data_IF_592260670442
#
_entry.id   IF_592260670442
#
_cell.length_a   1.000
_cell.length_b   1.000
_cell.length_c   1.000
_cell.angle_alpha   90.00
_cell.angle_beta   90.00
_cell.angle_gamma   90.00
#
_symmetry.space_group_name_H-M   'P 1'
#
loop_
_entity.id
_entity.type
_entity.pdbx_description
1 polymer ?
#
# COMPACT_ATOMS: atom_id res chain seq x y z
N UNK A 1 -69.59 4.83 56.23
CA UNK A 1 -68.69 5.92 56.99
C UNK A 1 -67.92 6.76 55.89
N UNK A 2 -68.39 7.97 55.79
CA UNK A 2 -67.52 9.42 54.63
C UNK A 2 -66.32 9.49 54.10
N UNK A 3 -66.66 10.06 53.14
CA UNK A 3 -67.25 11.07 52.53
C UNK A 3 -66.24 11.39 51.40
N UNK A 4 -67.08 12.27 50.32
CA UNK A 4 -66.76 12.52 48.74
C UNK A 4 -66.11 14.06 48.83
N UNK A 5 -65.40 14.32 48.20
CA UNK A 5 -64.59 15.41 47.58
C UNK A 5 -63.71 15.60 46.59
N UNK A 6 -64.43 16.44 45.46
CA UNK A 6 -64.34 17.09 44.24
C UNK A 6 -63.82 19.11 44.60
N UNK A 7 -62.46 19.04 44.00
CA UNK A 7 -62.49 20.44 43.72
C UNK A 7 -61.43 20.31 42.22
N UNK A 8 -61.93 20.68 40.94
CA UNK A 8 -61.07 21.50 39.85
C UNK A 8 -59.78 22.43 40.17
N UNK A 9 -59.68 22.40 38.73
CA UNK A 9 -58.48 23.19 38.34
C UNK A 9 -57.52 24.68 38.84
N UNK A 10 -56.09 24.67 38.63
CA UNK A 10 -55.78 25.88 38.24
C UNK A 10 -54.36 25.81 37.46
N UNK A 11 -54.84 26.71 36.33
CA UNK A 11 -54.18 27.23 35.53
C UNK A 11 -52.90 27.96 35.31
N UNK A 12 -51.31 28.00 35.02
CA UNK A 12 -50.54 29.06 34.71
C UNK A 12 -49.26 29.56 35.30
N UNK A 13 -48.58 29.90 35.24
CA UNK A 13 -47.67 29.75 33.87
C UNK A 13 -46.40 29.99 34.11
N UNK A 14 -45.35 29.21 33.21
CA UNK A 14 -43.38 29.30 33.39
C UNK A 14 -42.70 28.63 32.45
N UNK A 15 -42.42 29.22 31.72
CA UNK A 15 -41.47 29.01 30.42
C UNK A 15 -40.41 27.93 30.81
N UNK A 16 -40.05 27.28 30.26
CA UNK A 16 -38.56 26.53 30.07
C UNK A 16 -38.33 25.50 28.54
N UNK A 17 -37.92 26.23 27.94
CA UNK A 17 -37.34 25.92 26.54
C UNK A 17 -35.80 25.45 26.56
N UNK A 18 -36.03 24.14 26.53
CA UNK A 18 -34.59 23.67 26.53
C UNK A 18 -34.12 23.59 24.99
N UNK A 19 -33.56 25.02 24.70
CA UNK A 19 -32.57 24.53 23.13
C UNK A 19 -31.57 24.02 23.50
N UNK A 20 -31.68 22.48 22.67
CA UNK A 20 -30.59 21.59 23.04
C UNK A 20 -30.98 20.54 22.02
N UNK A 21 -31.46 20.85 20.68
CA UNK A 21 -30.96 20.09 19.50
C UNK A 21 -30.58 20.64 18.61
N UNK A 22 -29.55 21.60 18.67
CA UNK A 22 -28.38 22.21 17.54
C UNK A 22 -27.08 22.14 17.86
N UNK A 23 -26.64 21.33 18.50
CA UNK A 23 -25.28 21.28 19.17
C UNK A 23 -24.48 20.26 18.82
N UNK A 24 -25.56 19.15 18.07
CA UNK A 24 -24.81 18.30 17.81
C UNK A 24 -24.46 17.97 16.16
N UNK A 25 -24.61 19.09 15.63
CA UNK A 25 -24.22 19.28 14.05
C UNK A 25 -23.31 19.82 14.07
N UNK A 26 -22.71 20.71 14.90
CA UNK A 26 -20.99 21.76 14.72
C UNK A 26 -20.01 20.91 15.02
N UNK A 27 -19.93 19.76 15.89
CA UNK A 27 -18.81 18.91 16.10
C UNK A 27 -18.60 17.69 15.32
N UNK A 28 -19.75 17.43 14.41
CA UNK A 28 -19.79 16.58 13.69
C UNK A 28 -18.58 16.69 12.12
N UNK A 29 -18.42 17.96 11.74
CA UNK A 29 -17.12 18.13 10.21
C UNK A 29 -15.88 17.87 10.89
N UNK A 30 -15.77 18.18 11.78
CA UNK A 30 -13.86 18.03 12.49
C UNK A 30 -13.80 16.34 12.85
N UNK A 31 -14.38 15.31 12.95
CA UNK A 31 -14.57 14.21 13.12
C UNK A 31 -14.51 13.39 12.28
N UNK A 32 -15.54 13.50 11.00
CA UNK A 32 -15.10 13.37 9.99
C UNK A 32 -14.37 13.69 8.88
N UNK A 33 -13.97 14.96 8.81
CA UNK A 33 -12.34 15.81 8.12
C UNK A 33 -11.82 14.79 8.87
N UNK A 34 -11.19 14.39 10.02
CA UNK A 34 -10.06 13.87 10.51
C UNK A 34 -9.93 12.65 10.26
N UNK A 35 -10.94 11.56 10.14
CA UNK A 35 -11.06 10.34 9.85
C UNK A 35 -11.01 10.32 8.58
N UNK A 36 -11.60 11.07 7.80
CA UNK A 36 -11.43 11.02 6.42
C UNK A 36 -9.61 11.86 6.05
N UNK A 37 -8.89 12.20 6.18
CA UNK A 37 -7.71 12.85 6.64
C UNK A 37 -7.27 11.84 6.92
N UNK A 38 -7.23 10.99 8.04
CA UNK A 38 -6.60 9.66 8.75
C UNK A 38 -6.57 8.76 7.40
N UNK A 39 -7.58 8.50 7.17
CA UNK A 39 -7.67 7.15 6.31
C UNK A 39 -7.00 7.64 4.68
N UNK A 40 -6.78 9.23 4.38
CA UNK A 40 -6.59 9.92 3.14
C UNK A 40 -4.69 9.62 3.32
N UNK A 41 -4.65 9.28 4.76
CA UNK A 41 -2.95 9.80 5.08
C UNK A 41 -2.50 8.00 4.76
N UNK A 42 -3.28 7.00 5.31
CA UNK A 42 -2.82 5.57 5.54
C UNK A 42 -3.11 5.41 3.74
N UNK A 43 -3.52 5.87 3.14
CA UNK A 43 -4.18 5.19 1.63
C UNK A 43 -2.77 5.73 0.80
N UNK A 44 -2.08 7.04 1.19
CA UNK A 44 -0.98 7.76 0.92
C UNK A 44 -0.05 6.76 0.85
N UNK A 45 0.30 5.93 2.09
CA UNK A 45 1.51 5.37 2.88
C UNK A 45 1.16 3.67 2.41
N UNK A 46 0.84 3.25 1.04
CA UNK A 46 -0.14 1.96 0.82
C UNK A 46 0.28 1.42 -0.45
N UNK A 47 0.53 0.31 -0.61
CA UNK A 47 0.49 -0.08 -1.49
C UNK A 47 -0.76 -0.01 -2.83
N UNK A 48 -0.86 0.63 -3.83
CA UNK A 48 -1.93 0.53 -4.34
C UNK A 48 -2.03 -0.06 -5.71
N UNK A 49 -0.94 -0.64 -6.44
CA UNK A 49 -0.86 -1.45 -7.50
C UNK A 49 0.07 -2.20 -7.36
N UNK A 50 0.72 -3.90 -7.43
CA UNK A 50 0.78 -4.46 -7.80
C UNK A 50 1.21 -5.14 -8.98
N UNK A 51 2.37 -4.89 -9.58
CA UNK A 51 3.17 -5.40 -10.94
C UNK A 51 3.32 -7.06 -10.81
N UNK A 52 3.14 -7.77 -11.16
CA UNK A 52 3.10 -9.23 -11.21
C UNK A 52 4.11 -9.96 -12.87
N UNK A 53 4.62 -8.51 -13.39
CA UNK A 53 5.14 -8.98 -14.43
C UNK A 53 6.88 -8.94 -14.39
N UNK A 54 7.26 -9.82 -14.98
CA UNK A 54 8.71 -10.49 -14.94
C UNK A 54 9.79 -9.32 -15.34
N UNK A 55 10.87 -9.37 -14.82
CA UNK A 55 11.92 -7.77 -15.64
C UNK A 55 11.55 -8.24 -17.13
N UNK A 56 12.31 -7.00 -17.99
CA UNK A 56 12.12 -7.10 -19.51
C UNK A 56 10.96 -7.30 -19.74
N UNK A 57 9.81 -7.30 -19.40
CA UNK A 57 8.36 -7.53 -19.97
C UNK A 57 8.08 -5.65 -19.94
N UNK A 58 8.89 -4.54 -19.70
CA UNK A 58 8.81 -3.63 -19.96
C UNK A 58 8.13 -2.39 -18.28
N UNK A 59 8.66 -3.36 -17.42
CA UNK A 59 8.72 -3.21 -16.16
C UNK A 59 9.34 -1.49 -15.60
N UNK A 60 10.30 -1.10 -16.72
CA UNK A 60 10.63 0.70 -16.45
C UNK A 60 9.95 1.80 -16.47
N UNK A 61 9.17 1.33 -17.86
CA UNK A 61 7.94 1.69 -18.59
C UNK A 61 6.87 1.88 -17.37
N UNK A 62 6.51 1.21 -17.55
CA UNK A 62 5.56 0.70 -16.52
C UNK A 62 5.35 1.38 -15.19
N UNK A 63 6.93 1.36 -14.37
CA UNK A 63 7.51 2.08 -13.07
C UNK A 63 7.01 4.14 -13.60
N UNK A 64 7.68 4.27 -14.02
CA UNK A 64 7.34 6.33 -15.01
C UNK A 64 5.80 6.42 -15.81
N UNK A 65 5.11 4.94 -15.88
CA UNK A 65 3.57 5.18 -16.65
C UNK A 65 2.72 5.63 -15.04
N UNK A 66 3.17 4.88 -13.76
CA UNK A 66 2.80 4.79 -12.73
C UNK A 66 2.51 6.22 -12.20
N UNK A 67 4.13 6.40 -11.95
CA UNK A 67 4.09 7.41 -11.76
C UNK A 67 4.14 8.80 -12.24
N UNK A 68 3.31 9.04 -13.77
CA UNK A 68 2.68 10.09 -14.44
C UNK A 68 1.43 10.01 -14.08
N UNK A 69 0.54 8.52 -13.75
CA UNK A 69 -0.25 8.88 -13.93
C UNK A 69 -0.72 9.32 -12.07
N UNK A 70 0.01 9.94 -10.94
CA UNK A 70 -0.25 10.55 -9.62
C UNK A 70 -0.03 9.12 -8.51
N UNK A 71 0.47 7.94 -9.32
CA UNK A 71 1.32 7.57 -8.08
C UNK A 71 2.70 8.05 -7.35
N UNK A 72 2.68 8.20 -6.22
CA UNK A 72 3.75 8.43 -5.57
C UNK A 72 5.15 8.07 -5.85
N UNK A 73 5.26 6.99 -5.62
CA UNK A 73 6.55 6.71 -6.12
C UNK A 73 6.77 5.07 -6.24
N UNK A 74 6.81 4.79 -7.57
CA UNK A 74 6.77 2.80 -7.80
C UNK A 74 8.41 2.21 -7.70
N UNK A 75 8.19 1.12 -6.38
CA UNK A 75 9.39 0.31 -6.47
C UNK A 75 9.76 -0.88 -7.38
N UNK A 76 11.06 -0.52 -7.29
CA UNK A 76 11.94 -1.55 -8.64
C UNK A 76 12.92 -2.10 -8.50
N UNK A 77 13.28 -3.34 -9.24
CA UNK A 77 14.40 -4.18 -8.82
C UNK A 77 15.53 -2.87 -8.47
N UNK A 78 15.81 -1.21 -9.30
CA UNK A 78 16.38 -0.41 -9.20
C UNK A 78 16.73 -0.48 -7.63
N UNK A 79 15.97 -0.12 -7.11
CA UNK A 79 15.88 0.43 -5.42
C UNK A 79 16.82 -0.43 -4.85
N UNK A 80 17.00 -2.08 -5.24
CA UNK A 80 18.48 -2.53 -4.17
C UNK A 80 19.43 -1.86 -4.38
N UNK A 81 19.60 -1.38 -5.75
CA UNK A 81 21.09 -0.61 -5.67
C UNK A 81 21.28 0.71 -4.61
N UNK A 82 19.41 1.33 -4.35
CA UNK A 82 19.43 2.61 -3.40
C UNK A 82 19.55 2.06 -2.12
N UNK A 83 18.51 1.24 -1.82
CA UNK A 83 19.03 0.72 -0.65
C UNK A 83 19.14 -1.00 -0.22
N UNK A 84 20.69 -0.98 0.16
CA UNK A 84 21.26 -2.18 0.31
C UNK A 84 20.60 -3.01 1.59
N UNK A 85 20.05 -2.28 2.43
CA UNK A 85 19.54 -3.24 3.59
C UNK A 85 18.13 -4.09 3.30
N UNK A 86 17.37 -3.73 2.34
CA UNK A 86 16.61 -4.09 1.71
C UNK A 86 16.75 -5.32 1.06
N UNK A 87 18.19 -5.76 0.29
CA UNK A 87 18.45 -6.92 0.10
C UNK A 87 17.98 -8.42 1.48
N UNK A 88 18.44 -8.27 2.60
CA UNK A 88 17.93 -8.96 3.38
C UNK A 88 17.13 -9.20 3.46
N UNK A 89 15.95 -8.13 3.43
CA UNK A 89 14.44 -8.03 3.67
C UNK A 89 13.84 -8.97 3.14
N UNK A 90 14.44 -8.85 1.54
CA UNK A 90 13.62 -9.81 0.29
C UNK A 90 14.60 -10.97 0.30
N UNK A 91 15.64 -11.48 0.82
CA UNK A 91 15.79 -12.83 0.92
C UNK A 91 15.36 -13.51 2.26
N UNK A 92 15.15 -12.94 3.13
CA UNK A 92 13.82 -13.31 3.99
C UNK A 92 12.29 -13.38 4.08
N UNK A 93 11.67 -13.00 3.07
CA UNK A 93 10.94 -13.04 2.17
C UNK A 93 10.45 -14.39 1.49
N UNK A 94 11.57 -14.65 0.50
CA UNK A 94 12.00 -15.58 -0.37
C UNK A 94 12.14 -16.52 0.04
N UNK A 95 12.74 -16.49 1.24
CA UNK A 95 12.66 -18.09 2.49
C UNK A 95 11.68 -18.30 3.01
N UNK A 96 10.48 -17.21 2.93
CA UNK A 96 8.67 -17.72 3.93
C UNK A 96 9.24 -16.98 5.36
N UNK A 97 10.20 -16.09 5.71
CA UNK A 97 10.05 -15.35 6.80
C UNK A 97 8.79 -14.44 6.90
N UNK A 98 8.28 -13.74 7.67
CA UNK A 98 7.44 -12.74 7.91
C UNK A 98 8.37 -12.01 8.23
N UNK A 99 8.35 -10.35 7.10
CA UNK A 99 8.98 -9.33 7.29
C UNK A 99 7.75 -7.79 7.41
N UNK A 100 8.39 -7.08 8.21
CA UNK A 100 7.39 -5.58 7.36
C UNK A 100 7.33 -5.14 6.37
N UNK A 101 6.12 -5.41 5.33
CA UNK A 101 5.76 -4.70 4.28
C UNK A 101 5.78 -3.59 4.38
N UNK A 102 5.21 -3.24 5.44
CA UNK A 102 5.01 -1.26 5.34
C UNK A 102 5.77 -0.40 5.28
N UNK A 103 7.25 -1.18 6.18
CA UNK A 103 8.57 -0.09 6.62
C UNK A 103 9.26 -0.71 5.48
N UNK A 104 9.15 -1.80 4.54
CA UNK A 104 9.62 -2.15 3.20
C UNK A 104 9.08 -1.33 1.85
N UNK A 105 8.11 -0.53 2.34
CA UNK A 105 7.17 -0.28 1.06
C UNK A 105 7.01 1.39 1.63
N UNK A 106 7.51 2.06 2.44
CA UNK A 106 7.48 3.29 3.00
C UNK A 106 7.64 4.10 1.69
N UNK A 107 6.70 5.45 1.55
CA UNK A 107 6.58 6.02 0.75
C UNK A 107 5.83 5.61 -0.48
N UNK A 108 5.81 4.17 -0.89
CA UNK A 108 5.97 3.81 -2.31
C UNK A 108 4.05 3.15 -2.47
N UNK A 109 3.96 3.33 -3.48
CA UNK A 109 2.25 2.75 -4.13
C UNK A 109 1.63 2.19 -5.04
N UNK A 110 3.17 2.03 -5.60
CA UNK A 110 3.15 0.93 -6.52
C UNK A 110 4.41 0.16 -6.43
N UNK A 111 4.34 -1.37 -7.15
CA UNK A 111 5.38 -2.38 -7.03
C UNK A 111 5.60 -2.92 -8.26
N UNK A 112 6.92 -3.10 -9.32
CA UNK A 112 6.99 -3.54 -10.25
C UNK A 112 8.14 -4.33 -10.24
N UNK A 113 8.42 -5.36 -11.33
CA UNK A 113 9.83 -6.03 -11.64
C UNK A 113 9.80 -6.90 -10.67
N UNK A 114 11.25 -7.46 -10.48
CA UNK A 114 11.83 -8.45 -9.15
C UNK A 114 12.41 -7.13 -8.18
N UNK A 115 12.36 -7.55 -6.55
CA UNK A 115 11.75 -8.67 -6.10
C UNK A 115 10.39 -9.36 -6.01
N UNK A 116 9.92 -7.74 -6.02
CA UNK A 116 8.52 -8.35 -6.10
C UNK A 116 7.58 -8.79 -6.33
N UNK A 117 7.69 -8.75 -7.75
CA UNK A 117 7.10 -9.59 -8.56
C UNK A 117 6.81 -11.54 -8.23
N UNK A 118 8.14 -11.87 -7.49
CA UNK A 118 7.70 -13.12 -7.04
C UNK A 118 7.06 -13.88 -6.19
N UNK A 119 6.84 -12.36 -5.39
CA UNK A 119 5.78 -12.49 -4.32
C UNK A 119 4.83 -11.83 -3.79
N UNK A 120 3.91 -11.55 -5.41
CA UNK A 120 2.48 -11.09 -5.57
C UNK A 120 1.27 -11.26 -4.72
N UNK A 121 1.27 -12.99 -4.59
CA UNK A 121 0.28 -13.43 -4.13
C UNK A 121 0.40 -13.56 -2.45
N UNK A 122 1.51 -13.00 -1.98
CA UNK A 122 1.62 -12.48 -0.32
C UNK A 122 1.25 -11.10 -0.68
N UNK A 123 2.11 -10.17 -1.32
CA UNK A 123 1.35 -8.69 -1.42
C UNK A 123 0.18 -8.57 -1.52
N UNK A 124 -0.63 -9.20 -2.50
CA UNK A 124 -2.33 -9.71 -2.35
C UNK A 124 -2.92 -9.88 -1.45
N UNK A 125 -2.33 -10.86 -0.34
CA UNK A 125 -3.04 -11.05 0.93
C UNK A 125 -2.61 -9.51 2.01
N UNK A 126 -1.44 -9.21 2.22
CA UNK A 126 -1.24 -8.09 2.71
C UNK A 126 -2.12 -6.77 2.27
N UNK A 127 -1.90 -6.46 1.25
CA UNK A 127 -2.62 -5.06 0.87
C UNK A 127 -4.03 -5.69 -0.40
N UNK A 128 -4.82 -6.17 0.35
CA UNK A 128 -6.14 -6.86 -0.29
C UNK A 128 -7.24 -5.63 -1.47
N UNK A 129 -6.64 -4.28 -1.22
CA UNK A 129 -7.43 -3.35 -1.64
C UNK A 129 -6.53 -3.07 -3.09
N UNK A 130 -4.88 -3.65 -3.20
CA UNK A 130 -4.34 -3.42 -4.39
C UNK A 130 -4.57 -4.53 -5.34
N UNK A 131 -4.65 -2.99 -6.55
CA UNK A 131 -4.74 -3.80 -8.44
C UNK A 131 -3.58 -4.56 -8.30
N UNK A 132 -3.82 -5.76 -9.47
CA UNK A 132 -2.64 -6.30 -9.94
C UNK A 132 -2.65 -6.33 -11.00
N UNK A 133 -0.93 -6.11 -11.89
CA UNK A 133 -1.15 -5.42 -13.25
C UNK A 133 0.05 -6.78 -13.58
N UNK A 134 -0.48 -7.62 -14.56
CA UNK A 134 0.44 -8.35 -15.47
C UNK A 134 0.90 -8.08 -16.92
N UNK A 135 2.41 -7.22 -17.11
CA UNK A 135 3.08 -6.95 -17.92
C UNK A 135 3.15 -7.92 -18.95
N UNK A 136 2.88 -8.75 -19.86
CA UNK A 136 3.15 -9.65 -20.87
C UNK A 136 4.17 -9.45 -22.11
N UNK A 137 5.11 -10.76 -22.38
CA UNK A 137 5.65 -10.62 -23.67
C UNK A 137 5.47 -11.65 -24.17
N UNK A 138 5.91 -11.85 -25.42
CA UNK A 138 6.12 -12.88 -26.49
C UNK A 138 7.89 -13.20 -25.58
N UNK A 139 7.31 -14.79 -25.43
CA UNK A 139 8.29 -15.64 -24.43
C UNK A 139 9.95 -15.54 -24.70
N UNK A 140 9.77 -15.76 -26.44
CA UNK A 140 11.39 -15.78 -27.37
C UNK A 140 11.85 -14.35 -27.09
N UNK A 141 11.25 -13.71 -27.36
CA UNK A 141 11.56 -12.29 -27.36
C UNK A 141 12.15 -11.85 -25.94
N UNK A 142 11.50 -12.32 -24.61
CA UNK A 142 11.87 -11.85 -23.38
C UNK A 142 12.85 -12.75 -23.36
N UNK A 143 12.89 -14.18 -23.38
CA UNK A 143 14.16 -15.02 -23.17
C UNK A 143 15.26 -14.23 -23.76
N UNK A 144 15.71 -13.88 -24.93
CA UNK A 144 16.73 -13.21 -26.23
C UNK A 144 17.03 -11.88 -25.04
N UNK A 145 15.99 -11.23 -24.67
CA UNK A 145 16.05 -9.98 -23.80
C UNK A 145 16.74 -10.47 -22.42
N UNK A 146 16.41 -11.30 -21.65
CA UNK A 146 16.98 -11.49 -20.50
C UNK A 146 18.47 -12.18 -20.37
N UNK A 147 18.58 -12.76 -21.74
CA UNK A 147 19.82 -13.60 -21.79
C UNK A 147 20.99 -12.28 -22.27
N UNK A 148 20.66 -11.36 -23.21
CA UNK A 148 21.58 -10.00 -23.05
C UNK A 148 21.41 -9.26 -22.11
N UNK A 149 20.71 -9.26 -21.49
CA UNK A 149 20.96 -8.01 -20.23
C UNK A 149 21.40 -8.88 -18.47
N UNK A 150 19.90 -8.78 -18.27
CA UNK A 150 19.99 -9.83 -16.61
C UNK A 150 20.78 -10.93 -16.72
N UNK A 151 20.73 -12.27 -17.40
CA UNK A 151 21.35 -13.21 -16.87
C UNK A 151 23.01 -12.75 -17.49
N UNK A 152 23.06 -12.17 -17.84
CA UNK A 152 24.70 -11.52 -18.28
C UNK A 152 25.37 -10.96 -16.88
N UNK A 153 24.20 -9.72 -16.36
CA UNK A 153 24.73 -9.74 -15.19
C UNK A 153 24.90 -9.90 -14.10
N UNK A 154 24.11 -11.25 -14.05
CA UNK A 154 24.13 -11.95 -12.49
C UNK A 154 25.09 -12.88 -12.80
N UNK A 155 25.50 -13.27 -13.99
CA UNK A 155 26.62 -14.53 -14.49
C UNK A 155 27.96 -13.67 -13.90
N UNK A 156 27.81 -12.22 -13.90
CA UNK A 156 29.55 -11.37 -13.98
C UNK A 156 29.48 -11.35 -12.31
N UNK A 157 27.67 -11.03 -12.02
CA UNK A 157 28.05 -11.10 -10.53
C UNK A 157 28.40 -12.33 -9.46
N UNK A 158 28.42 -13.52 -9.75
CA UNK A 158 28.44 -14.91 -9.53
C UNK A 158 30.15 -15.22 -9.78
N UNK A 159 30.68 -14.88 -10.77
CA UNK A 159 32.40 -14.90 -11.34
C UNK A 159 32.78 -13.86 -10.56
N UNK A 160 32.74 -12.44 -10.17
CA UNK A 160 33.39 -11.32 -9.38
C UNK A 160 33.94 -12.38 -8.11
N UNK A 161 35.65 -11.69 -7.80
CA UNK A 161 35.80 -11.97 -6.48
C UNK A 161 35.38 -11.22 -5.49
N UNK A 162 34.39 -10.06 -5.28
CA UNK A 162 33.45 -9.16 -4.49
C UNK A 162 32.29 -10.38 -3.70
N UNK A 163 32.33 -10.48 -2.51
CA UNK A 163 31.93 -11.39 -2.02
C UNK A 163 30.22 -10.63 -2.21
N UNK A 164 30.18 -9.64 -1.94
CA UNK A 164 28.67 -8.92 -1.95
C UNK A 164 28.23 -9.19 -3.53
N UNK A 165 28.91 -8.99 -4.23
CA UNK A 165 28.35 -9.32 -5.96
C UNK A 165 27.77 -10.72 -6.11
N UNK A 166 28.73 -12.12 -5.48
CA UNK A 166 28.30 -13.38 -5.93
C UNK A 166 27.00 -13.40 -5.07
N UNK A 167 26.62 -12.75 -3.69
CA UNK A 167 25.40 -12.42 -3.23
C UNK A 167 24.48 -12.15 -4.09
N UNK A 168 24.40 -10.81 -5.15
CA UNK A 168 23.58 -10.44 -5.91
C UNK A 168 23.38 -11.06 -7.10
N UNK A 169 24.38 -12.15 -7.39
CA UNK A 169 24.02 -12.96 -8.70
C UNK A 169 23.22 -14.16 -8.63
N UNK A 170 22.77 -14.89 -7.13
CA UNK A 170 22.21 -16.03 -6.59
C UNK A 170 20.71 -15.42 -6.39
#
# INVERSE_FOLDING_TARGET
>A
MHKQGFVSTLFAPGGFRPIGCFLLILFYPFFFTYSFFILFLENLMSIQVIGAGFGRTGTLSLKYGLEMLGYSQCYHMMELMNHPQHKELWLQAHNGYAIDWHSLYEGYQATVDWPSCNLWRTLMQEYPEAKVILSIRDPDKWYDSIMATIFKSSRMSLESDDPNKQQSGQ
#
